data_IF_211013418861
#
_entry.id   IF_211013418861
#
_cell.length_a   1.000
_cell.length_b   1.000
_cell.length_c   1.000
_cell.angle_alpha   90.00
_cell.angle_beta   90.00
_cell.angle_gamma   90.00
#
_symmetry.space_group_name_H-M   'P 1'
#
loop_
_entity.id
_entity.type
_entity.pdbx_description
1 polymer ?
#
# COMPACT_ATOMS: atom_id res chain seq x y z
N UNK A 1 -50.24 -26.20 22.36
CA UNK A 1 -48.83 -25.82 21.94
C UNK A 1 -48.36 -25.06 21.31
N UNK A 2 -48.07 -24.32 21.37
CA UNK A 2 -47.18 -22.77 20.59
C UNK A 2 -45.95 -23.44 19.60
N UNK A 3 -45.87 -23.63 17.94
CA UNK A 3 -44.90 -24.00 17.70
C UNK A 3 -43.41 -22.45 18.04
N UNK A 4 -42.55 -23.44 18.56
CA UNK A 4 -41.26 -22.48 18.79
C UNK A 4 -40.85 -22.43 17.48
N UNK A 5 -40.56 -21.04 17.20
CA UNK A 5 -39.69 -20.40 16.01
C UNK A 5 -38.25 -21.07 16.27
N UNK A 6 -37.76 -21.95 14.90
CA UNK A 6 -36.14 -22.05 14.78
C UNK A 6 -36.03 -20.94 14.58
N UNK A 7 -35.16 -20.36 15.42
CA UNK A 7 -34.06 -19.34 15.10
C UNK A 7 -33.18 -19.74 14.02
N UNK A 8 -32.71 -19.04 12.68
CA UNK A 8 -32.20 -19.39 12.07
C UNK A 8 -30.84 -18.41 12.58
N UNK A 9 -30.05 -19.00 13.52
CA UNK A 9 -28.85 -18.76 13.46
C UNK A 9 -28.03 -18.40 12.01
N UNK A 10 -27.97 -16.92 12.08
CA UNK A 10 -26.98 -16.82 10.86
C UNK A 10 -25.63 -17.67 10.63
N UNK A 11 -25.60 -18.83 10.36
CA UNK A 11 -24.38 -19.57 9.77
C UNK A 11 -23.31 -18.65 8.89
N UNK A 12 -22.60 -17.85 9.65
CA UNK A 12 -21.60 -17.03 9.02
C UNK A 12 -20.59 -17.96 8.99
N UNK A 13 -20.84 -18.73 7.80
CA UNK A 13 -19.58 -19.37 7.36
C UNK A 13 -18.59 -18.48 7.94
N UNK A 14 -17.77 -18.81 8.62
CA UNK A 14 -16.31 -18.37 8.51
C UNK A 14 -15.35 -18.79 7.49
N UNK A 15 -15.42 -18.10 6.29
CA UNK A 15 -14.34 -17.96 5.26
C UNK A 15 -13.05 -17.39 5.90
N UNK A 16 -12.22 -18.10 5.88
CA UNK A 16 -11.05 -17.73 6.37
C UNK A 16 -10.34 -16.89 5.16
N UNK A 17 -10.81 -15.22 4.95
CA UNK A 17 -10.63 -14.43 3.68
C UNK A 17 -9.32 -12.96 3.74
N UNK A 18 -8.84 -13.24 5.21
CA UNK A 18 -8.03 -12.39 5.50
C UNK A 18 -6.84 -13.04 6.81
N UNK A 19 -5.56 -12.38 7.07
CA UNK A 19 -5.15 -13.11 8.28
C UNK A 19 -5.75 -12.93 9.28
N UNK A 20 -6.24 -11.82 9.44
CA UNK A 20 -6.73 -11.34 10.86
C UNK A 20 -7.46 -12.61 11.45
N UNK A 21 -8.39 -13.58 10.43
CA UNK A 21 -8.74 -14.46 11.78
C UNK A 21 -8.49 -15.25 12.28
N UNK A 22 -6.83 -15.47 11.66
CA UNK A 22 -5.62 -16.23 12.46
C UNK A 22 -4.40 -15.54 13.05
N UNK A 23 -5.15 -14.36 14.08
CA UNK A 23 -4.63 -13.42 14.59
C UNK A 23 -3.84 -13.73 15.86
N UNK A 24 -4.22 -15.13 16.63
CA UNK A 24 -3.63 -15.69 17.60
C UNK A 24 -2.68 -16.94 17.18
N UNK A 25 -2.24 -16.92 15.62
CA UNK A 25 -1.35 -17.44 15.39
C UNK A 25 0.18 -17.19 15.00
N UNK A 26 0.82 -18.50 14.68
CA UNK A 26 2.06 -17.45 14.26
C UNK A 26 2.70 -17.31 13.06
N UNK A 27 3.25 -16.21 12.90
CA UNK A 27 3.59 -15.67 11.62
C UNK A 27 4.13 -16.77 10.51
N UNK A 28 3.86 -16.75 8.88
CA UNK A 28 3.96 -18.24 8.00
C UNK A 28 2.98 -18.01 6.76
N UNK A 29 2.80 -19.20 6.49
CA UNK A 29 2.42 -18.84 4.75
C UNK A 29 1.03 -19.81 5.44
N UNK A 30 -0.42 -18.96 4.92
CA UNK A 30 -1.72 -19.28 5.04
C UNK A 30 -2.55 -19.50 3.87
N UNK A 31 -3.36 -20.61 3.72
CA UNK A 31 -3.89 -20.50 2.47
C UNK A 31 -5.66 -19.53 2.56
N UNK A 32 -6.08 -18.76 2.06
CA UNK A 32 -6.72 -17.98 2.34
C UNK A 32 -8.06 -18.17 1.27
N UNK A 33 -9.17 -17.96 1.41
CA UNK A 33 -10.44 -18.27 0.56
C UNK A 33 -11.15 -16.96 -0.41
N UNK A 34 -10.56 -17.20 -1.62
CA UNK A 34 -11.44 -15.80 -2.17
C UNK A 34 -13.08 -15.58 -2.13
N UNK A 35 -13.28 -14.28 -1.69
CA UNK A 35 -14.54 -14.32 -1.81
C UNK A 35 -15.68 -14.33 -3.07
N UNK A 36 -14.76 -13.69 -4.30
CA UNK A 36 -15.26 -13.58 -5.54
C UNK A 36 -15.67 -15.42 -6.15
N UNK A 37 -14.36 -15.63 -6.01
CA UNK A 37 -14.27 -17.00 -7.04
C UNK A 37 -14.08 -18.39 -6.06
N UNK A 38 -14.11 -17.92 -4.74
CA UNK A 38 -14.62 -19.96 -3.90
C UNK A 38 -13.00 -20.32 -3.73
N UNK A 39 -11.87 -19.65 -4.61
CA UNK A 39 -11.01 -20.43 -4.80
C UNK A 39 -9.86 -19.96 -3.76
N UNK A 40 -8.84 -20.84 -3.34
CA UNK A 40 -7.90 -21.08 -2.42
C UNK A 40 -6.44 -20.08 -2.78
N UNK A 41 -5.87 -19.84 -2.35
CA UNK A 41 -4.43 -19.00 -2.59
C UNK A 41 -3.70 -18.47 -1.10
N UNK A 42 -2.90 -18.54 -1.91
CA UNK A 42 -1.44 -18.68 -0.52
C UNK A 42 -0.65 -17.39 -0.36
N UNK A 43 -0.75 -17.36 1.02
CA UNK A 43 -0.27 -15.84 1.36
C UNK A 43 0.83 -16.08 2.76
N UNK A 44 1.29 -14.74 2.92
CA UNK A 44 2.23 -14.44 4.33
C UNK A 44 1.81 -13.85 4.96
N UNK A 45 1.14 -14.58 5.99
CA UNK A 45 0.55 -13.88 7.34
C UNK A 45 1.21 -13.18 8.46
N UNK A 46 2.06 -12.27 8.53
CA UNK A 46 2.37 -11.67 10.07
C UNK A 46 1.19 -11.50 11.31
N UNK A 47 1.41 -12.17 11.98
CA UNK A 47 0.78 -12.54 13.39
C UNK A 47 1.41 -11.38 14.59
N UNK A 48 2.30 -11.26 14.34
CA UNK A 48 3.08 -10.58 15.93
C UNK A 48 3.07 -8.95 15.56
N UNK A 49 3.42 -8.27 16.26
CA UNK A 49 3.47 -6.87 15.90
C UNK A 49 4.63 -6.41 14.92
N UNK A 50 4.03 -5.37 14.07
CA UNK A 50 4.77 -4.57 13.20
C UNK A 50 4.76 -2.96 13.93
N UNK A 51 5.58 -2.72 14.27
CA UNK A 51 5.84 -1.76 14.98
C UNK A 51 4.54 -0.64 14.96
N UNK A 52 4.27 0.57 14.49
CA UNK A 52 2.77 1.62 14.47
C UNK A 52 1.97 0.55 14.00
N UNK A 53 1.84 -0.66 13.21
CA UNK A 53 0.86 -1.19 12.67
C UNK A 53 0.64 -2.10 13.94
N UNK A 54 0.83 -2.37 14.91
CA UNK A 54 0.48 -3.42 15.87
C UNK A 54 0.33 -4.67 15.39
N UNK A 55 0.07 -5.54 15.95
CA UNK A 55 -0.60 -7.28 15.67
C UNK A 55 -1.33 -7.11 15.29
N UNK A 56 -1.82 -8.73 15.38
CA UNK A 56 -3.49 -8.80 14.99
C UNK A 56 -3.80 -9.54 13.39
N UNK A 57 -2.03 -9.87 12.79
CA UNK A 57 -2.37 -11.04 11.67
C UNK A 57 -2.79 -10.09 10.49
N UNK A 58 -1.64 -9.46 9.92
CA UNK A 58 -1.47 -8.48 8.34
C UNK A 58 -1.21 -9.62 7.09
N UNK A 59 -2.02 -9.53 6.60
CA UNK A 59 -1.61 -10.06 5.14
C UNK A 59 -1.03 -9.16 4.25
N UNK A 60 0.46 -9.62 3.69
CA UNK A 60 1.23 -9.60 2.77
C UNK A 60 0.75 -9.13 1.56
N UNK A 61 0.87 -8.16 0.70
CA UNK A 61 -0.01 -7.68 -0.44
C UNK A 61 1.25 -7.58 -2.06
N UNK A 62 2.07 -6.81 -1.46
CA UNK A 62 3.15 -6.41 -2.04
C UNK A 62 4.50 -5.81 -1.30
N UNK A 63 5.50 -6.38 -1.80
CA UNK A 63 6.58 -5.98 -1.77
C UNK A 63 7.94 -5.03 -3.02
N UNK A 64 8.04 -4.37 -2.93
CA UNK A 64 8.51 -3.13 -3.80
C UNK A 64 9.94 -2.76 -3.93
N UNK A 65 10.92 -2.71 -4.99
CA UNK A 65 12.45 -2.36 -4.99
C UNK A 65 12.33 -1.22 -5.34
N UNK A 66 12.53 0.00 -4.64
CA UNK A 66 13.18 1.43 -5.20
C UNK A 66 14.35 1.53 -6.07
N UNK A 67 14.94 0.80 -6.13
CA UNK A 67 15.93 0.31 -7.40
C UNK A 67 15.80 -0.03 -8.71
N UNK A 68 14.69 -0.95 -8.55
CA UNK A 68 13.98 -1.45 -9.83
C UNK A 68 12.77 -0.92 -10.44
N UNK A 69 12.32 -1.00 -11.82
CA UNK A 69 11.67 -0.53 -12.63
C UNK A 69 10.59 -2.04 -12.56
N UNK A 70 10.20 -2.76 -11.72
CA UNK A 70 9.14 -3.78 -11.94
C UNK A 70 7.62 -2.80 -11.15
N UNK A 71 8.10 -2.42 -10.36
CA UNK A 71 6.68 -1.44 -10.00
C UNK A 71 6.87 -0.11 -10.29
N UNK A 72 7.02 0.68 -11.84
CA UNK A 72 6.89 1.77 -11.90
C UNK A 72 5.40 2.13 -11.88
N UNK A 73 5.16 3.16 -11.93
CA UNK A 73 3.98 3.68 -11.79
C UNK A 73 2.30 3.10 -12.91
N UNK A 74 2.92 3.14 -14.31
CA UNK A 74 2.84 2.59 -15.66
C UNK A 74 2.77 0.95 -15.79
N UNK A 75 3.25 0.33 -14.61
CA UNK A 75 3.87 -1.15 -14.90
C UNK A 75 2.18 -1.86 -14.88
N UNK A 76 2.02 -2.72 -15.43
CA UNK A 76 0.81 -3.65 -15.73
C UNK A 76 0.25 -4.10 -14.50
N UNK A 77 1.50 -4.77 -14.03
CA UNK A 77 1.05 -4.96 -12.51
C UNK A 77 -0.15 -4.48 -11.04
N UNK A 78 -0.05 -3.16 -11.66
CA UNK A 78 -0.90 -2.56 -10.60
C UNK A 78 -2.27 -2.82 -11.21
N UNK A 79 -2.63 -3.16 -12.06
CA UNK A 79 -3.96 -3.27 -12.95
C UNK A 79 -4.67 -4.79 -13.87
N UNK A 80 -3.45 -5.46 -13.13
CA UNK A 80 -4.15 -6.97 -13.43
C UNK A 80 -4.19 -7.45 -12.21
N UNK A 81 -4.62 -8.77 -12.62
CA UNK A 81 -5.34 -9.91 -11.68
C UNK A 81 -3.96 -11.33 -11.59
N UNK A 82 -2.50 -10.63 -11.70
CA UNK A 82 -1.55 -11.69 -11.93
C UNK A 82 -0.27 -11.42 -10.75
N UNK A 83 -0.01 -12.37 -10.48
CA UNK A 83 1.07 -12.45 -9.24
C UNK A 83 2.21 -12.57 -10.10
N UNK A 84 3.19 -11.62 -9.49
CA UNK A 84 4.82 -11.53 -9.39
C UNK A 84 5.70 -12.06 -7.82
N UNK A 85 6.62 -12.63 -8.32
CA UNK A 85 7.43 -13.78 -7.64
C UNK A 85 6.89 -13.93 -6.40
N UNK A 86 6.10 -15.46 -6.60
CA UNK A 86 5.32 -16.03 -5.16
C UNK A 86 6.35 -16.15 -4.24
N UNK A 87 7.10 -17.15 -4.54
CA UNK A 87 7.84 -17.46 -3.74
C UNK A 87 8.62 -16.72 -2.80
N UNK A 88 9.01 -15.82 -3.41
CA UNK A 88 9.79 -14.57 -2.75
C UNK A 88 8.66 -13.84 -1.60
N UNK A 89 7.52 -13.82 -2.21
CA UNK A 89 6.34 -13.39 -1.08
C UNK A 89 6.04 -14.06 0.30
N UNK A 90 6.01 -15.17 -0.30
CA UNK A 90 5.95 -16.12 0.89
C UNK A 90 7.13 -16.38 1.71
N UNK A 91 8.26 -16.12 1.48
CA UNK A 91 9.43 -15.88 2.78
C UNK A 91 9.00 -14.63 3.46
N UNK A 92 7.70 -14.20 3.43
CA UNK A 92 7.75 -13.13 4.60
C UNK A 92 8.27 -11.36 4.24
N UNK A 93 8.90 -10.78 5.21
CA UNK A 93 9.39 -9.60 4.79
C UNK A 93 10.49 -9.33 4.58
N UNK A 94 11.40 -10.23 3.52
CA UNK A 94 12.47 -10.18 3.41
C UNK A 94 12.42 -9.12 2.33
N UNK A 95 13.94 -8.10 1.52
CA UNK A 95 13.57 -7.32 0.82
C UNK A 95 14.05 -8.22 -0.63
N UNK A 96 12.61 -8.77 -1.09
CA UNK A 96 12.77 -9.74 -2.55
C UNK A 96 11.43 -8.85 -3.09
N UNK A 97 11.22 -8.54 -4.30
CA UNK A 97 9.78 -7.98 -4.91
C UNK A 97 8.65 -8.84 -5.02
N UNK A 98 7.83 -8.53 -4.57
CA UNK A 98 6.64 -9.45 -4.63
C UNK A 98 5.39 -8.99 -5.25
N UNK A 99 4.30 -9.69 -5.71
CA UNK A 99 2.90 -8.99 -5.58
C UNK A 99 2.23 -10.38 -5.31
N UNK A 100 1.33 -10.96 -4.51
CA UNK A 100 0.47 -11.92 -4.32
C UNK A 100 -0.86 -11.76 -4.59
N UNK A 101 -1.91 -12.44 -4.47
CA UNK A 101 -3.08 -13.06 -5.10
C UNK A 101 -4.18 -12.10 -3.64
N UNK A 102 -3.66 -11.96 -2.74
CA UNK A 102 -4.34 -10.92 -1.49
C UNK A 102 -4.92 -9.95 -2.43
N UNK A 103 -3.84 -9.19 -2.99
CA UNK A 103 -3.69 -7.70 -3.93
C UNK A 103 -5.01 -7.48 -4.59
N UNK A 104 -5.88 -8.83 -5.17
CA UNK A 104 -7.08 -8.32 -5.82
C UNK A 104 -7.83 -9.36 -5.05
N UNK A 105 -7.69 -10.52 -3.91
CA UNK A 105 -8.71 -11.34 -3.25
C UNK A 105 -9.22 -11.26 -2.24
N UNK A 106 -8.34 -10.05 -1.41
CA UNK A 106 -8.31 -9.87 0.11
C UNK A 106 -9.05 -8.41 0.06
N UNK A 107 -10.57 -8.62 1.07
CA UNK A 107 -10.69 -7.16 1.73
C UNK A 107 -10.31 -6.66 2.84
N UNK A 108 -9.85 -5.65 3.17
CA UNK A 108 -9.31 -5.01 4.25
C UNK A 108 -9.89 -3.60 4.32
N UNK A 109 -9.95 -3.19 5.76
CA UNK A 109 -10.40 -2.40 6.79
C UNK A 109 -8.94 -0.85 6.95
N UNK A 110 -7.69 -1.99 7.12
CA UNK A 110 -6.98 -1.05 7.66
C UNK A 110 -5.22 -1.54 6.13
N UNK A 111 -4.65 -0.87 6.39
CA UNK A 111 -3.64 -0.87 5.49
C UNK A 111 -2.12 -0.39 6.32
N UNK A 112 -1.18 -1.18 6.12
CA UNK A 112 -0.24 -1.20 6.84
C UNK A 112 0.97 -1.01 5.71
N UNK A 113 1.95 0.20 5.51
CA UNK A 113 2.66 0.64 5.19
C UNK A 113 4.36 0.24 5.86
N UNK A 114 5.18 -0.03 4.63
CA UNK A 114 6.52 -0.46 5.13
C UNK A 114 7.53 0.38 4.30
N UNK A 115 8.65 1.16 4.74
CA UNK A 115 10.04 1.29 4.25
C UNK A 115 11.69 1.18 4.57
N UNK A 116 12.53 0.25 3.99
CA UNK A 116 13.67 0.36 4.68
C UNK A 116 14.23 1.09 3.81
N UNK A 117 14.98 1.96 4.76
CA UNK A 117 15.94 2.51 4.39
C UNK A 117 17.19 3.11 5.28
N UNK A 118 18.40 2.38 4.52
CA UNK A 118 19.76 3.04 5.34
C UNK A 118 19.57 1.78 6.52
N UNK A 119 19.47 0.34 6.72
CA UNK A 119 19.36 -0.68 7.63
C UNK A 119 17.96 -0.40 8.78
N UNK A 120 17.18 0.90 8.59
CA UNK A 120 15.87 1.00 9.38
C UNK A 120 14.92 0.34 8.28
N UNK A 121 13.82 -0.06 9.10
CA UNK A 121 12.50 -0.15 8.77
C UNK A 121 11.63 0.30 9.72
N UNK A 122 10.77 1.23 9.07
CA UNK A 122 9.90 2.24 9.71
C UNK A 122 8.23 1.46 9.07
N UNK A 123 7.11 1.86 9.85
CA UNK A 123 6.13 1.32 9.61
C UNK A 123 5.04 2.33 9.89
N UNK A 124 3.78 2.57 9.03
CA UNK A 124 3.07 2.93 9.02
C UNK A 124 1.72 2.30 8.81
N UNK A 125 0.38 3.26 9.40
CA UNK A 125 -1.07 2.62 9.40
C UNK A 125 -2.03 3.62 9.50
N UNK A 126 -3.26 3.25 8.91
CA UNK A 126 -4.00 4.00 8.64
C UNK A 126 -5.59 2.81 8.16
N UNK A 127 -6.67 3.39 8.73
CA UNK A 127 -7.83 3.01 8.66
C UNK A 127 -8.63 3.21 6.81
N UNK A 128 -8.66 2.43 6.17
CA UNK A 128 -9.26 2.80 4.80
C UNK A 128 -9.92 1.16 4.89
N UNK A 129 -11.25 1.36 4.06
CA UNK A 129 -12.11 -0.25 3.59
C UNK A 129 -12.12 -0.55 2.78
N UNK A 130 -12.15 -1.58 1.82
CA UNK A 130 -12.20 -2.42 0.23
C UNK A 130 -12.01 -3.17 0.36
N UNK A 131 -12.92 -3.83 -1.08
CA UNK A 131 -13.09 -5.06 -1.16
C UNK A 131 -11.45 -6.03 -1.32
N UNK A 132 -10.76 -4.89 -1.77
CA UNK A 132 -9.05 -5.39 -2.22
C UNK A 132 -8.22 -3.85 -2.61
N UNK A 133 -6.97 -4.62 -2.73
CA UNK A 133 -6.09 -2.95 -3.43
C UNK A 133 -6.62 -3.26 -4.69
N UNK A 134 -6.61 -3.94 -5.15
CA UNK A 134 -6.59 -4.07 -6.45
C UNK A 134 -8.30 -2.72 -6.98
N UNK A 135 -9.09 -2.73 -6.08
CA UNK A 135 -10.54 -2.28 -6.42
C UNK A 135 -9.94 -0.87 -6.42
N UNK A 136 -9.01 -0.44 -5.52
CA UNK A 136 -8.80 0.82 -4.95
C UNK A 136 -7.62 1.70 -6.14
N UNK A 137 -6.61 0.45 -6.89
CA UNK A 137 -6.07 1.01 -7.72
C UNK A 137 -6.18 1.10 -8.93
N UNK A 138 -6.98 0.49 -9.39
CA UNK A 138 -7.21 -0.34 -11.09
C UNK A 138 -7.85 0.45 -11.86
N UNK A 139 -8.14 1.41 -11.64
CA UNK A 139 -9.47 1.98 -12.28
C UNK A 139 -8.51 3.43 -12.53
N UNK A 140 -7.37 3.69 -11.99
CA UNK A 140 -6.68 5.20 -11.77
C UNK A 140 -7.32 6.27 -11.73
N UNK A 141 -8.62 5.63 -10.71
CA UNK A 141 -9.13 6.97 -10.19
C UNK A 141 -8.68 7.74 -8.71
N UNK A 142 -8.34 8.54 -8.56
CA UNK A 142 -8.00 8.93 -7.00
C UNK A 142 -8.94 9.58 -5.71
N UNK A 143 -8.32 8.34 -4.56
CA UNK A 143 -9.04 8.22 -3.86
C UNK A 143 -8.67 9.01 -2.49
N UNK A 144 -8.75 9.31 -1.74
CA UNK A 144 -7.85 10.22 -0.91
C UNK A 144 -7.93 9.70 0.70
N UNK A 145 -7.31 9.72 1.28
CA UNK A 145 -7.52 8.94 2.49
C UNK A 145 -7.06 10.54 3.56
N UNK A 146 -7.28 9.60 4.63
CA UNK A 146 -7.30 10.68 6.13
C UNK A 146 -5.68 10.16 7.09
N UNK A 147 -4.24 9.99 6.49
CA UNK A 147 -3.46 9.51 7.21
C UNK A 147 -2.74 10.78 8.14
N UNK A 148 -2.69 11.59 7.22
CA UNK A 148 -2.36 12.88 7.18
C UNK A 148 -0.49 13.15 6.88
N UNK A 149 0.21 13.75 7.11
CA UNK A 149 1.37 14.19 6.52
C UNK A 149 2.65 13.88 7.34
N UNK A 150 2.29 13.38 9.08
CA UNK A 150 3.12 13.10 10.07
C UNK A 150 2.95 11.46 9.97
N UNK A 151 1.72 10.82 9.50
CA UNK A 151 1.82 9.40 9.21
C UNK A 151 2.43 8.71 7.88
N UNK A 152 2.52 9.80 7.35
CA UNK A 152 3.65 9.46 5.67
C UNK A 152 4.83 9.57 6.04
N UNK A 153 5.16 11.06 6.84
CA UNK A 153 6.76 11.12 6.78
C UNK A 153 7.61 10.12 7.94
N UNK A 154 6.81 9.43 9.14
CA UNK A 154 7.07 8.31 9.70
C UNK A 154 7.65 7.00 9.12
N UNK A 155 7.37 6.71 7.70
CA UNK A 155 7.66 5.89 7.22
C UNK A 155 9.23 6.15 6.56
N UNK A 156 10.23 6.94 6.59
CA UNK A 156 11.30 7.00 6.57
C UNK A 156 11.73 8.14 7.33
N UNK A 157 13.15 7.50 8.43
CA UNK A 157 13.45 8.28 9.20
C UNK A 157 14.45 9.73 8.49
N UNK A 158 14.15 10.87 8.56
CA UNK A 158 14.73 12.23 8.24
C UNK A 158 14.77 12.24 6.66
N UNK A 159 13.08 11.97 6.47
CA UNK A 159 12.32 12.32 5.07
C UNK A 159 11.90 14.00 4.60
N UNK A 160 11.66 14.44 3.95
CA UNK A 160 11.45 15.54 3.83
C UNK A 160 10.13 16.28 3.11
N UNK A 161 9.44 17.06 3.01
CA UNK A 161 8.13 17.67 2.42
C UNK A 161 8.70 19.30 2.82
N UNK A 162 7.72 19.56 1.58
CA UNK A 162 7.46 20.99 1.78
C UNK A 162 6.01 21.29 2.83
N UNK A 163 5.42 22.54 3.00
CA UNK A 163 4.99 22.49 3.82
C UNK A 163 3.17 22.09 3.62
N UNK A 164 2.82 22.60 2.87
CA UNK A 164 1.37 23.07 2.19
C UNK A 164 0.38 21.64 1.30
N UNK A 165 -0.64 21.89 0.61
CA UNK A 165 -1.00 21.08 -0.11
C UNK A 165 -2.08 20.00 0.39
N UNK A 166 -0.38 19.26 1.26
CA UNK A 166 -0.71 17.62 1.58
C UNK A 166 -1.69 16.58 0.95
N UNK A 167 -1.86 16.79 -0.27
CA UNK A 167 -2.98 15.57 -1.00
C UNK A 167 -2.22 14.38 -0.71
N UNK A 168 -2.92 13.68 -0.47
CA UNK A 168 -2.75 11.58 0.29
C UNK A 168 -3.80 10.79 -0.46
N UNK A 169 -3.23 10.13 -0.77
CA UNK A 169 -4.11 8.65 -0.98
C UNK A 169 -3.95 7.52 -2.00
N UNK A 170 -4.48 7.70 -2.77
CA UNK A 170 -4.83 6.83 -3.88
C UNK A 170 -4.66 7.39 -5.48
N UNK A 171 -3.83 6.74 -6.29
CA UNK A 171 -3.82 7.35 -7.68
C UNK A 171 -3.72 8.76 -7.58
N UNK A 172 -2.76 9.39 -6.68
CA UNK A 172 -2.90 10.68 -6.25
C UNK A 172 -2.37 11.54 -7.50
N UNK A 173 -3.06 12.31 -8.49
CA UNK A 173 -2.55 13.42 -9.37
C UNK A 173 -2.37 14.31 -8.99
N UNK A 174 -1.20 15.09 -9.42
CA UNK A 174 -0.88 16.40 -9.31
C UNK A 174 -0.07 17.78 -10.45
N UNK A 175 -0.38 18.63 -10.52
CA UNK A 175 0.76 19.11 -11.60
C UNK A 175 0.22 19.54 -13.43
N UNK A 176 -1.47 18.64 -13.16
CA UNK A 176 -1.85 18.27 -14.29
C UNK A 176 -1.12 16.86 -15.03
N UNK A 177 -0.10 16.25 -14.91
CA UNK A 177 0.21 15.49 -15.45
C UNK A 177 1.16 14.50 -14.71
N UNK A 178 1.33 14.91 -13.41
CA UNK A 178 2.36 13.99 -12.43
C UNK A 178 1.18 13.01 -12.13
N UNK A 179 1.50 11.54 -11.53
CA UNK A 179 0.95 11.28 -10.81
C UNK A 179 1.54 9.96 -9.89
N UNK A 180 1.00 9.30 -8.94
CA UNK A 180 1.45 8.30 -7.45
C UNK A 180 0.48 7.33 -7.67
N UNK A 181 0.70 6.36 -7.52
CA UNK A 181 0.20 5.17 -6.77
C UNK A 181 -0.34 4.95 -5.49
N UNK A 182 0.22 5.15 -4.18
CA UNK A 182 0.19 5.37 -2.89
C UNK A 182 1.35 6.46 -2.32
N UNK A 183 0.40 7.10 -1.31
CA UNK A 183 1.40 8.28 -0.96
C UNK A 183 0.46 9.74 -0.94
N UNK A 184 1.52 11.05 -0.26
CA UNK A 184 1.69 12.30 -0.54
C UNK A 184 2.09 12.89 -1.09
N UNK A 185 1.56 14.47 -1.71
CA UNK A 185 2.62 14.72 -2.43
C UNK A 185 2.31 16.90 -1.49
N UNK A 186 3.34 16.76 -1.63
CA UNK A 186 3.42 18.32 -1.54
C UNK A 186 3.87 19.82 -1.71
N UNK A 187 3.87 20.95 -1.83
CA UNK A 187 4.61 22.12 -2.27
C UNK A 187 4.17 23.58 -1.05
N UNK A 188 4.64 24.46 -1.67
CA UNK A 188 4.37 25.56 -0.52
C UNK A 188 3.04 26.38 -0.50
N UNK A 189 2.30 26.33 -2.01
CA UNK A 189 1.38 26.76 -1.71
C UNK A 189 0.29 25.89 -1.22
N UNK A 190 -1.33 26.43 -1.41
CA UNK A 190 -2.43 26.23 -0.92
C UNK A 190 -2.47 24.92 -1.48
N UNK A 191 -2.88 25.21 -3.05
CA UNK A 191 -3.31 24.69 -3.72
C UNK A 191 -1.92 22.98 -4.39
N UNK A 192 -2.41 21.96 -5.16
CA UNK A 192 -1.63 21.24 -5.46
C UNK A 192 -1.25 21.22 -6.93
N UNK A 193 -0.79 22.39 -7.71
CA UNK A 193 -1.18 22.54 -8.60
C UNK A 193 0.15 22.83 -9.38
N UNK A 194 1.64 22.70 -8.20
CA UNK A 194 2.71 22.68 -8.02
C UNK A 194 3.76 22.29 -7.18
N UNK A 195 2.97 21.00 -6.69
CA UNK A 195 3.66 20.03 -5.98
C UNK A 195 5.14 19.38 -6.50
N UNK A 196 6.20 19.99 -5.89
CA UNK A 196 7.59 19.45 -5.83
C UNK A 196 8.07 18.86 -4.97
N UNK A 197 7.37 18.12 -3.89
CA UNK A 197 8.13 17.27 -2.68
C UNK A 197 6.97 16.30 -2.83
N UNK A 198 7.20 14.72 -2.39
CA UNK A 198 6.33 13.26 -2.09
C UNK A 198 7.28 12.31 -1.68
N UNK A 199 6.21 11.67 -1.37
CA UNK A 199 6.35 10.46 -0.42
C UNK A 199 5.52 9.52 -0.48
N UNK A 200 6.37 8.01 -1.40
CA UNK A 200 5.20 6.96 -1.60
C UNK A 200 5.74 6.38 -2.48
N UNK A 201 4.25 5.64 -2.96
CA UNK A 201 4.79 4.06 -4.02
C UNK A 201 4.79 4.72 -5.39
N UNK A 202 5.08 4.33 -6.46
CA UNK A 202 5.23 5.06 -7.74
C UNK A 202 4.75 5.72 -8.47
N UNK A 203 5.51 7.36 -8.45
CA UNK A 203 5.75 7.48 -8.56
C UNK A 203 5.75 8.57 -10.20
N UNK A 204 5.17 8.77 -10.94
CA UNK A 204 5.64 9.25 -12.55
C UNK A 204 4.73 10.73 -13.22
N UNK A 205 4.99 10.91 -14.33
CA UNK A 205 4.71 12.13 -15.08
C UNK A 205 4.40 11.60 -16.36
N UNK A 206 3.26 11.76 -17.19
CA UNK A 206 2.86 11.95 -18.31
C UNK A 206 3.55 12.86 -19.26
N UNK A 207 4.36 12.19 -20.57
CA UNK A 207 4.70 13.31 -21.67
C UNK A 207 3.98 13.96 -22.68
N UNK A 208 3.76 14.80 -23.30
CA UNK A 208 2.97 14.90 -24.39
C UNK A 208 2.50 14.16 -25.68
N UNK A 209 3.62 12.67 -25.39
CA UNK A 209 3.16 11.83 -26.74
C UNK A 209 2.29 10.91 -25.68
N UNK A 210 1.89 10.66 -24.28
CA UNK A 210 1.23 10.05 -23.87
C UNK A 210 1.73 9.08 -23.26
N UNK A 211 3.14 8.71 -23.12
CA UNK A 211 4.35 7.98 -22.88
C UNK A 211 4.70 8.39 -20.65
N UNK A 212 4.36 7.60 -20.18
CA UNK A 212 5.08 7.72 -18.84
C UNK A 212 6.35 7.70 -18.43
N UNK A 213 7.27 8.65 -17.87
CA UNK A 213 8.18 8.45 -17.36
C UNK A 213 8.52 8.48 -15.83
N UNK A 214 9.06 7.28 -15.39
CA UNK A 214 8.81 7.17 -13.92
C UNK A 214 9.91 7.45 -13.67
N UNK A 215 9.48 8.61 -12.09
CA UNK A 215 10.51 9.44 -10.97
C UNK A 215 11.13 8.44 -10.11
N UNK A 216 9.92 7.58 -9.40
CA UNK A 216 10.42 6.73 -8.44
C UNK A 216 9.47 5.58 -7.89
N UNK A 217 10.15 4.24 -7.38
CA UNK A 217 9.23 3.51 -7.18
C UNK A 217 9.16 3.52 -5.64
N UNK A 218 9.72 3.57 -5.17
CA UNK A 218 9.23 3.90 -3.37
C UNK A 218 10.38 4.50 -2.86
N UNK A 219 9.91 5.88 -2.30
CA UNK A 219 10.42 6.45 -0.98
C UNK A 219 9.86 7.61 -1.35
N UNK A 220 11.31 8.99 -1.02
CA UNK A 220 10.97 10.13 -0.83
C UNK A 220 11.67 11.32 -1.88
N UNK A 221 10.97 11.96 -2.63
CA UNK A 221 11.55 13.59 -3.09
C UNK A 221 11.44 14.43 -2.71
N UNK A 222 12.20 15.59 -2.10
CA UNK A 222 11.83 16.81 -1.93
C UNK A 222 13.47 17.76 -2.53
N UNK A 223 12.85 18.53 -3.52
CA UNK A 223 14.42 18.64 -4.70
C UNK A 223 14.90 20.28 -4.28
N UNK A 224 13.24 21.13 -4.51
CA UNK A 224 13.45 22.70 -4.06
C UNK A 224 12.73 23.23 -3.09
N UNK A 225 13.28 24.41 -2.82
CA UNK A 225 12.19 25.24 -2.49
C UNK A 225 11.81 25.25 -1.11
N UNK A 226 12.83 25.21 -0.48
CA UNK A 226 12.17 25.17 1.68
C UNK A 226 11.92 23.92 1.57
N UNK A 227 11.91 23.13 1.79
CA UNK A 227 11.27 21.91 2.15
C UNK A 227 11.54 21.85 3.86
N UNK A 228 10.65 20.98 4.52
CA UNK A 228 10.77 20.95 6.15
C UNK A 228 12.07 20.30 6.57
N UNK A 229 13.12 19.43 5.94
CA UNK A 229 14.23 18.83 5.81
C UNK A 229 15.44 18.81 4.89
N UNK A 230 15.37 19.87 4.35
CA UNK A 230 16.39 20.00 3.19
C UNK A 230 16.08 19.73 2.06
N UNK A 231 16.90 19.29 0.92
CA UNK A 231 16.69 18.49 -0.16
C UNK A 231 17.22 17.37 -0.16
N UNK A 232 16.46 16.18 -0.76
CA UNK A 232 16.33 14.97 -0.13
C UNK A 232 15.56 13.79 -1.34
N UNK A 233 16.55 12.91 -1.33
CA UNK A 233 16.19 12.15 -2.39
C UNK A 233 16.80 10.56 -2.07
N UNK A 234 15.53 9.72 -1.26
CA UNK A 234 15.65 8.90 -0.43
C UNK A 234 14.89 7.59 -1.43
N UNK A 235 15.71 6.65 -1.81
CA UNK A 235 15.45 5.31 -2.48
C UNK A 235 15.09 4.67 -1.02
N UNK A 236 14.10 3.41 -1.02
CA UNK A 236 13.51 2.63 -0.17
C UNK A 236 13.07 1.18 -1.05
N UNK A 237 13.15 0.24 -0.04
CA UNK A 237 12.60 -0.85 -0.36
C UNK A 237 10.92 -0.92 0.38
N UNK A 238 9.70 -0.89 -0.39
CA UNK A 238 8.56 -0.68 0.45
C UNK A 238 7.95 -2.16 0.56
N UNK A 239 6.83 -2.12 1.00
CA UNK A 239 6.29 -3.22 1.87
C UNK A 239 4.22 -2.69 1.69
N UNK A 240 3.62 -3.37 1.26
CA UNK A 240 2.15 -2.70 1.86
C UNK A 240 1.34 -4.59 2.57
N UNK A 241 1.17 -4.15 3.28
CA UNK A 241 0.07 -5.15 4.37
C UNK A 241 -1.27 -4.63 4.31
N UNK A 242 -2.58 -5.68 4.36
CA UNK A 242 -3.52 -5.41 4.94
C UNK A 242 -4.22 -5.92 6.20
N UNK A 243 -4.83 -5.36 6.76
CA UNK A 243 -5.98 -6.58 7.46
C UNK A 243 -7.21 -6.03 7.80
#
# INVERSE_FOLDING_TARGET
MAPIPKTIKNIVLSFQTSCYEFRNSTNGVYNLKSISTGEYYDVYCHMTDIGTCGGGGWTLVMKLDGNKNTFTYDSVLWKNEETYAIEDGLEGISEKESKLASYWNTPFTKICLGMSHNGERKWTTFDYAASSLYSVIADGQFRATTAGKATWKSLIAGSSLQYKCNREGFNVKFNGNSAMRIGIVANNEVNCDSCDSWLGFSTAYVNGDGTWTNRMVCGNKAGCCYPDNGSKTLVTFGYILIQ
#
